data_IF_200914372442
#
_entry.id   IF_200914372442
#
_cell.length_a   1.000
_cell.length_b   1.000
_cell.length_c   1.000
_cell.angle_alpha   90.00
_cell.angle_beta   90.00
_cell.angle_gamma   90.00
#
_symmetry.space_group_name_H-M   'P 1'
#
loop_
_entity.id
_entity.type
_entity.pdbx_description
1 polymer ?
#
# COMPACT_ATOMS: atom_id res chain seq x y z
N UNK A 1 -21.01 -28.82 8.98
CA UNK A 1 -19.74 -28.37 10.00
C UNK A 1 -17.95 -28.24 9.40
N UNK A 2 -17.10 -27.39 8.86
CA UNK A 2 -15.91 -27.03 9.38
C UNK A 2 -15.51 -25.97 9.25
N UNK A 3 -15.19 -25.45 10.32
CA UNK A 3 -14.15 -24.03 10.01
C UNK A 3 -12.65 -24.34 9.98
N UNK A 4 -12.41 -24.49 9.20
CA UNK A 4 -10.73 -24.28 9.44
C UNK A 4 -10.58 -23.16 9.93
N UNK A 5 -9.77 -23.32 10.96
CA UNK A 5 -8.91 -22.07 11.76
C UNK A 5 -7.64 -21.95 10.56
N UNK A 6 -8.35 -20.40 10.10
CA UNK A 6 -6.74 -20.03 9.30
C UNK A 6 -5.90 -20.14 10.47
N UNK A 7 -4.96 -20.47 9.79
CA UNK A 7 -3.44 -20.38 10.46
C UNK A 7 -3.16 -19.50 9.82
N UNK A 8 -3.58 -18.18 10.63
CA UNK A 8 -2.79 -16.79 9.86
C UNK A 8 -1.73 -16.98 10.97
N UNK A 9 -0.70 -16.06 10.06
CA UNK A 9 0.49 -16.05 10.13
C UNK A 9 0.82 -14.81 11.37
N UNK A 10 1.31 -15.42 12.60
CA UNK A 10 0.89 -14.13 13.88
C UNK A 10 2.11 -12.90 12.70
N UNK A 11 3.30 -13.45 12.62
CA UNK A 11 4.38 -12.82 12.22
C UNK A 11 3.62 -11.95 11.22
N UNK A 12 2.65 -12.08 10.48
CA UNK A 12 2.15 -11.30 9.20
C UNK A 12 1.88 -9.30 9.57
N UNK A 13 1.18 -9.48 10.85
CA UNK A 13 0.98 -8.24 11.16
C UNK A 13 2.05 -7.06 11.34
N UNK A 14 2.78 -7.85 12.57
CA UNK A 14 4.04 -6.87 13.03
C UNK A 14 4.96 -6.77 11.94
N UNK A 15 5.53 -7.99 11.02
CA UNK A 15 6.72 -7.95 9.64
C UNK A 15 5.46 -6.54 8.87
N UNK A 16 5.02 -6.49 8.55
CA UNK A 16 4.00 -5.76 7.56
C UNK A 16 4.17 -4.02 8.30
N UNK A 17 3.60 -3.82 9.71
CA UNK A 17 3.76 -2.80 10.30
C UNK A 17 5.35 -2.01 10.46
N UNK A 18 6.45 -3.17 10.61
CA UNK A 18 7.50 -2.93 10.38
C UNK A 18 8.05 -2.33 8.98
N UNK A 19 7.53 -3.18 8.32
CA UNK A 19 7.70 -2.62 6.63
C UNK A 19 7.41 -1.23 6.69
N UNK A 20 5.85 -0.95 6.95
CA UNK A 20 5.36 0.80 6.72
C UNK A 20 5.92 1.40 7.43
N UNK A 21 6.48 1.18 8.58
CA UNK A 21 7.27 2.12 9.69
C UNK A 21 8.32 2.72 8.98
N UNK A 22 8.76 1.93 8.15
CA UNK A 22 10.37 1.99 7.63
C UNK A 22 10.28 2.75 6.28
N UNK A 23 9.64 2.65 5.55
CA UNK A 23 8.57 3.01 4.52
C UNK A 23 8.22 4.72 4.89
N UNK A 24 7.91 4.85 6.08
CA UNK A 24 7.66 6.09 6.17
C UNK A 24 9.10 7.29 6.99
N UNK A 25 9.98 6.17 7.49
CA UNK A 25 10.78 6.63 8.39
C UNK A 25 11.24 7.72 7.68
N UNK A 26 12.16 8.92 7.89
CA UNK A 26 12.91 10.34 7.72
C UNK A 26 14.06 10.02 6.95
N UNK A 27 14.35 8.69 6.49
CA UNK A 27 15.49 8.41 5.39
C UNK A 27 15.37 8.10 4.72
N UNK A 28 15.50 8.60 3.91
CA UNK A 28 14.60 8.27 1.97
C UNK A 28 15.55 6.95 1.53
N UNK A 29 17.13 6.83 2.22
CA UNK A 29 17.49 5.82 1.94
C UNK A 29 17.13 4.26 2.07
N UNK A 30 15.95 4.03 3.56
CA UNK A 30 15.87 2.92 3.94
C UNK A 30 14.39 2.68 2.76
N UNK A 31 13.77 3.39 2.76
CA UNK A 31 12.59 3.42 1.37
C UNK A 31 12.72 3.00 0.33
N UNK A 32 13.68 3.63 -0.35
CA UNK A 32 14.21 3.83 -1.14
C UNK A 32 14.95 2.12 -1.96
N UNK A 33 15.51 1.28 -0.67
CA UNK A 33 16.19 0.31 -0.74
C UNK A 33 14.89 -1.41 -0.60
N UNK A 34 14.19 -0.83 0.22
CA UNK A 34 13.04 -1.50 0.44
C UNK A 34 12.11 -1.42 -0.89
N UNK A 35 12.05 -0.72 -1.24
CA UNK A 35 11.61 -0.64 -2.72
C UNK A 35 12.26 -1.16 -4.08
N UNK A 36 13.70 -1.21 -3.87
CA UNK A 36 14.61 -1.78 -4.71
C UNK A 36 14.58 -3.18 -4.44
N UNK A 37 14.42 -4.06 -2.91
CA UNK A 37 14.09 -5.30 -2.94
C UNK A 37 12.45 -5.35 -3.00
N UNK A 38 11.81 -4.76 -3.90
CA UNK A 38 10.67 -5.42 -4.52
C UNK A 38 9.41 -5.41 -3.43
N UNK A 39 9.55 -4.81 -2.56
CA UNK A 39 8.29 -4.58 -0.90
C UNK A 39 7.20 -4.27 -1.94
N UNK A 40 7.14 -3.29 -3.26
CA UNK A 40 6.14 -2.65 -3.73
C UNK A 40 5.10 -3.81 -3.86
N UNK A 41 5.73 -4.94 -5.34
CA UNK A 41 5.13 -6.29 -5.41
C UNK A 41 4.35 -7.05 -4.55
N UNK A 42 5.53 -7.19 -3.71
CA UNK A 42 4.98 -8.18 -2.21
C UNK A 42 3.33 -7.63 -1.39
N UNK A 43 3.54 -5.86 -1.30
CA UNK A 43 2.71 -5.55 -0.39
C UNK A 43 1.15 -5.57 -1.15
N UNK A 44 1.59 -4.98 -2.62
CA UNK A 44 0.22 -5.09 -3.61
C UNK A 44 0.02 -6.79 -3.80
N UNK A 45 0.49 -7.69 -3.59
CA UNK A 45 0.02 -8.85 -3.67
C UNK A 45 -0.54 -9.39 -2.18
N UNK A 46 -0.36 -8.90 -1.40
CA UNK A 46 -1.42 -8.89 -0.26
C UNK A 46 -2.68 -8.44 -0.16
N UNK A 47 -2.39 -6.85 -0.54
CA UNK A 47 -4.03 -6.21 -0.74
C UNK A 47 -4.54 -6.89 -1.44
N UNK A 48 -4.61 -7.66 -2.37
CA UNK A 48 -5.31 -8.22 -3.20
C UNK A 48 -5.29 -9.67 -3.02
N UNK A 49 -4.98 -10.14 -1.74
CA UNK A 49 -5.61 -11.80 -1.17
C UNK A 49 -6.77 -11.86 -0.61
N UNK A 50 -7.84 -11.80 -1.48
CA UNK A 50 -9.03 -12.11 -0.25
C UNK A 50 -9.22 -12.91 0.13
N UNK A 51 -8.35 -13.67 0.56
CA UNK A 51 -7.77 -14.98 1.81
C UNK A 51 -7.14 -14.64 2.73
N UNK A 52 -6.26 -13.41 2.22
CA UNK A 52 -5.88 -13.03 3.79
C UNK A 52 -6.71 -11.83 4.67
N UNK A 53 -6.18 -12.01 5.94
CA UNK A 53 -7.17 -11.30 7.36
C UNK A 53 -7.20 -10.05 6.45
N UNK A 54 -8.25 -9.06 7.01
CA UNK A 54 -8.71 -7.79 6.19
C UNK A 54 -7.00 -6.98 7.40
N UNK A 55 -7.00 -7.19 8.36
CA UNK A 55 -6.00 -6.17 9.46
C UNK A 55 -4.70 -6.92 8.26
N UNK A 56 -4.42 -8.29 7.65
CA UNK A 56 -2.88 -8.27 6.99
C UNK A 56 -3.17 -7.09 6.26
N UNK A 57 -4.23 -6.97 4.84
CA UNK A 57 -4.12 -6.32 3.75
C UNK A 57 -4.49 -5.00 4.32
N UNK A 58 -4.91 -4.47 5.50
CA UNK A 58 -4.91 -3.17 5.90
C UNK A 58 -3.64 -2.57 6.04
N UNK A 59 -2.51 -3.50 6.74
CA UNK A 59 -0.96 -3.05 6.94
C UNK A 59 -0.57 -3.17 5.57
N UNK A 60 -0.39 -3.57 4.79
CA UNK A 60 0.02 -3.50 3.55
C UNK A 60 -0.68 -2.39 2.95
N UNK A 61 -2.01 -2.28 2.46
CA UNK A 61 -2.33 -0.98 2.15
C UNK A 61 -1.80 0.34 2.80
N UNK A 62 -1.92 -0.02 3.98
CA UNK A 62 -1.09 1.73 4.69
C UNK A 62 0.17 1.48 4.46
N UNK A 63 1.12 0.61 4.36
CA UNK A 63 2.72 0.59 3.91
C UNK A 63 2.38 1.58 2.29
N UNK A 64 2.25 0.68 1.36
CA UNK A 64 1.32 1.56 0.13
C UNK A 64 0.86 2.93 0.29
N UNK A 65 0.51 3.31 0.92
CA UNK A 65 -0.13 4.44 1.24
C UNK A 65 1.18 5.84 1.76
N UNK A 66 2.08 5.17 2.58
CA UNK A 66 3.03 5.32 2.70
C UNK A 66 4.32 5.63 2.06
N UNK A 67 4.49 5.21 0.91
CA UNK A 67 5.31 5.13 -0.33
C UNK A 67 4.29 6.28 -1.27
N UNK A 68 2.79 6.20 -1.54
CA UNK A 68 2.38 7.62 -2.20
C UNK A 68 2.39 8.21 -1.68
N UNK A 69 2.91 8.93 -0.30
CA UNK A 69 3.16 9.84 0.83
C UNK A 69 4.29 10.78 0.28
N UNK A 70 5.14 9.12 -0.05
CA UNK A 70 7.04 9.99 0.19
C UNK A 70 7.18 10.85 -0.93
N UNK A 71 8.69 10.52 -1.10
CA UNK A 71 9.14 10.84 -2.34
C UNK A 71 9.24 11.47 -3.61
N UNK A 72 8.93 12.28 -4.78
CA UNK A 72 8.43 11.85 -6.07
C UNK A 72 8.55 10.30 -6.29
N UNK A 73 10.25 10.23 -6.60
CA UNK A 73 10.74 9.39 -7.09
C UNK A 73 10.18 7.59 -6.78
N UNK A 74 9.53 7.90 -5.22
CA UNK A 74 8.82 6.98 -4.49
C UNK A 74 8.10 6.54 -5.51
N UNK A 75 7.59 7.64 -5.58
CA UNK A 75 5.61 7.54 -5.91
C UNK A 75 5.76 7.21 -7.46
N UNK A 76 6.60 7.48 -8.18
CA UNK A 76 6.87 6.92 -9.27
C UNK A 76 6.87 5.42 -9.28
N UNK A 77 8.01 5.16 -8.69
CA UNK A 77 8.23 3.43 -8.39
C UNK A 77 6.76 2.67 -7.96
N UNK A 78 6.41 3.66 -7.50
CA UNK A 78 4.84 2.61 -7.21
C UNK A 78 3.50 2.77 -8.39
N UNK A 79 3.83 4.01 -9.06
CA UNK A 79 2.50 4.40 -10.52
C UNK A 79 3.81 3.39 -11.44
N UNK A 80 5.05 2.79 -11.28
CA UNK A 80 5.28 1.94 -12.23
C UNK A 80 5.06 0.69 -11.90
N UNK A 81 5.06 0.39 -11.01
CA UNK A 81 4.71 -1.14 -10.05
C UNK A 81 3.61 -1.70 -10.64
N UNK A 82 3.55 -2.65 -11.84
CA UNK A 82 2.32 -2.79 -12.10
C UNK A 82 1.58 -3.25 -11.04
N UNK A 83 -0.22 -3.13 -11.44
CA UNK A 83 -1.32 -3.37 -10.43
C UNK A 83 -1.44 -2.71 -9.32
N UNK A 84 -0.06 -2.21 -8.94
CA UNK A 84 -0.19 -1.53 -7.85
C UNK A 84 -1.30 -0.77 -7.62
N UNK A 85 -1.97 0.39 -8.90
CA UNK A 85 -3.42 1.14 -8.35
C UNK A 85 -4.27 0.56 -8.98
N UNK A 86 -4.61 -0.42 -9.83
CA UNK A 86 -5.34 -1.13 -9.87
C UNK A 86 -6.15 -1.79 -8.59
N UNK A 87 -4.93 -2.28 -7.75
CA UNK A 87 -5.27 -3.46 -6.55
C UNK A 87 -5.72 -2.13 -5.39
N UNK A 88 -5.43 -0.93 -5.62
CA UNK A 88 -6.56 0.14 -4.56
C UNK A 88 -7.65 0.20 -5.31
N UNK A 89 -7.91 0.44 -6.22
CA UNK A 89 -9.22 0.43 -6.71
C UNK A 89 -9.93 -0.55 -6.25
N UNK A 90 -9.60 -1.71 -6.66
CA UNK A 90 -10.46 -2.80 -6.04
C UNK A 90 -10.61 -2.96 -5.13
N UNK A 91 -9.93 -2.29 -4.28
CA UNK A 91 -10.15 -2.22 -2.47
C UNK A 91 -11.89 -1.48 -2.59
N UNK A 92 -11.76 -0.37 -3.04
CA UNK A 92 -12.47 0.64 -2.74
C UNK A 92 -13.62 -0.03 -3.52
N UNK A 93 -14.33 -0.95 -4.48
CA UNK A 93 -15.13 -1.37 -5.05
C UNK A 93 -16.09 -2.29 -4.18
N UNK A 94 -14.51 -3.00 -3.47
CA UNK A 94 -15.03 -4.06 -2.78
C UNK A 94 -16.20 -4.51 -1.47
N UNK A 95 -16.57 -5.12 -1.20
CA UNK A 95 -17.16 -5.22 0.12
C UNK A 95 -16.14 -5.52 1.18
N UNK A 96 -15.35 -4.95 1.44
CA UNK A 96 -14.27 -4.79 2.29
C UNK A 96 -14.64 -3.73 3.83
N UNK A 97 -13.83 -4.31 4.84
CA UNK A 97 -13.91 -2.93 5.72
C UNK A 97 -13.82 -1.81 6.13
N UNK A 98 -14.31 -0.53 6.03
CA UNK A 98 -13.99 0.43 5.88
C UNK A 98 -12.61 0.95 6.07
N UNK A 99 -12.01 0.57 7.07
CA UNK A 99 -10.44 0.95 7.39
C UNK A 99 -9.34 0.41 6.13
N UNK A 100 -9.67 -0.45 5.64
CA UNK A 100 -9.34 -0.51 4.16
C UNK A 100 -9.71 0.17 3.06
N UNK A 101 -11.21 0.04 2.86
CA UNK A 101 -10.91 1.16 2.14
C UNK A 101 -10.67 2.57 2.26
N UNK A 102 -10.82 3.29 3.38
CA UNK A 102 -10.15 4.67 3.82
C UNK A 102 -9.03 4.68 3.61
N UNK A 103 -8.05 3.49 3.96
CA UNK A 103 -6.53 3.26 3.63
C UNK A 103 -6.10 3.68 2.15
N UNK A 104 -6.56 2.51 1.47
CA UNK A 104 -6.64 2.89 -0.19
C UNK A 104 -7.18 3.94 -0.89
N UNK A 105 -8.24 4.34 -0.28
CA UNK A 105 -8.48 5.71 -1.02
C UNK A 105 -7.71 6.68 -0.53
N UNK A 106 -6.79 6.86 0.86
CA UNK A 106 -5.94 7.90 1.22
C UNK A 106 -4.67 7.76 0.32
N UNK A 107 -4.40 6.19 -0.18
CA UNK A 107 -3.47 6.29 -0.86
C UNK A 107 -2.84 6.41 -2.42
N UNK A 108 -4.46 6.45 -2.74
CA UNK A 108 -4.74 7.23 -4.46
C UNK A 108 -4.66 8.44 -3.93
N UNK A 109 -5.36 9.07 -3.44
CA UNK A 109 -5.31 10.67 -3.05
C UNK A 109 -3.81 11.23 -2.98
N UNK A 110 -2.92 10.77 -2.00
CA UNK A 110 -1.45 10.83 -1.88
C UNK A 110 -0.55 10.76 -3.87
N UNK A 111 -1.39 9.15 -4.35
CA UNK A 111 -0.68 9.28 -5.98
C UNK A 111 -1.02 10.66 -6.64
N UNK A 112 -2.37 11.12 -6.43
CA UNK A 112 -3.23 12.24 -7.39
C UNK A 112 -2.50 13.79 -6.93
N UNK A 113 -1.53 13.42 -5.67
CA UNK A 113 -1.48 14.65 -5.22
C UNK A 113 0.15 15.08 -5.65
N UNK A 114 0.69 14.07 -5.56
CA UNK A 114 2.34 13.71 -6.00
C UNK A 114 2.68 13.40 -6.99
N UNK A 115 1.46 13.28 -8.07
CA UNK A 115 1.74 13.10 -9.24
C UNK A 115 2.26 13.76 -10.13
N UNK A 116 3.38 13.43 -11.55
CA UNK A 116 4.07 14.57 -12.37
C UNK A 116 3.59 16.13 -12.44
N UNK A 117 4.30 17.11 -12.58
CA UNK A 117 3.84 18.29 -12.77
C UNK A 117 2.50 18.54 -13.57
N UNK A 118 1.98 18.04 -14.37
CA UNK A 118 0.97 18.00 -15.04
C UNK A 118 -0.48 18.48 -14.27
N UNK A 119 -0.26 17.37 -13.19
CA UNK A 119 -1.27 17.37 -12.49
C UNK A 119 -1.84 18.97 -11.25
N UNK A 120 -0.18 19.70 -11.11
CA UNK A 120 -0.41 20.65 -10.34
C UNK A 120 -0.71 22.00 -10.40
N UNK A 121 -1.05 21.88 -12.20
CA UNK A 121 -1.60 23.37 -12.93
C UNK A 121 -2.95 23.49 -12.40
N UNK A 122 -3.83 23.00 -12.26
CA UNK A 122 -5.22 23.45 -11.66
C UNK A 122 -5.52 24.65 -11.04
N UNK A 123 -4.73 25.05 -10.31
CA UNK A 123 -4.69 25.83 -8.63
C UNK A 123 -3.64 26.89 -8.93
N UNK A 124 -3.59 27.78 -10.13
CA UNK A 124 -3.03 29.30 -10.06
C UNK A 124 -3.83 29.90 -11.01
#
# INVERSE_FOLDING_TARGET
GCVAGEKTNPLAVPALRLIGTLLSAPADAISDMLIAAGALKVLTDVVLDKFAPAQVRLEAAWALSNVAAGTPSQVQHLLDSPGSVAALCDVLESDVPQGLRSESAWALANLVRSGPEAVQRVDR
#
